data_IF_001662356155
#
_entry.id   IF_001662356155
#
_cell.length_a   1.000
_cell.length_b   1.000
_cell.length_c   1.000
_cell.angle_alpha   90.00
_cell.angle_beta   90.00
_cell.angle_gamma   90.00
#
_symmetry.space_group_name_H-M   'P 1'
#
loop_
_entity.id
_entity.type
_entity.pdbx_description
1 polymer ?
#
# COMPACT_ATOMS: atom_id res chain seq x y z
N UNK A 1 23.19 -15.34 -19.13
CA UNK A 1 23.50 -16.03 -17.33
C UNK A 1 22.70 -15.35 -16.27
N UNK A 2 21.44 -15.88 -16.42
CA UNK A 2 20.88 -14.79 -15.08
C UNK A 2 21.89 -15.37 -13.16
N UNK A 3 21.66 -14.09 -13.07
CA UNK A 3 22.76 -13.94 -11.32
C UNK A 3 21.69 -14.09 -10.33
N UNK A 4 21.33 -14.47 -9.70
CA UNK A 4 20.83 -14.17 -8.25
C UNK A 4 21.73 -13.64 -7.28
N UNK A 5 21.52 -12.58 -6.70
CA UNK A 5 22.47 -11.69 -5.71
C UNK A 5 22.14 -12.14 -4.01
N UNK A 6 23.08 -12.81 -3.77
CA UNK A 6 22.35 -12.56 -2.17
C UNK A 6 21.68 -11.76 -1.20
N UNK A 7 22.66 -10.77 -1.50
CA UNK A 7 21.39 -9.46 -0.99
C UNK A 7 19.95 -9.15 -0.85
N UNK A 8 18.95 -9.42 -2.20
CA UNK A 8 18.18 -9.41 -2.32
C UNK A 8 17.25 -10.68 -2.10
N UNK A 9 17.84 -11.79 -2.14
CA UNK A 9 17.64 -13.02 -1.26
C UNK A 9 17.41 -12.69 0.41
N UNK A 10 18.43 -12.11 0.94
CA UNK A 10 18.34 -11.91 2.45
C UNK A 10 16.98 -10.93 2.78
N UNK A 11 17.40 -9.77 2.00
CA UNK A 11 15.89 -9.11 2.25
C UNK A 11 14.73 -9.41 1.96
N UNK A 12 14.41 -10.33 0.57
CA UNK A 12 13.38 -11.23 0.46
C UNK A 12 12.77 -12.01 1.85
N UNK A 13 13.65 -13.13 2.44
CA UNK A 13 13.49 -13.04 3.40
C UNK A 13 13.20 -13.01 5.04
N UNK A 14 13.94 -11.90 4.94
CA UNK A 14 13.67 -10.90 6.25
C UNK A 14 12.64 -10.45 6.39
N UNK A 15 11.93 -10.18 5.24
CA UNK A 15 10.66 -9.19 4.62
C UNK A 15 9.84 -10.49 5.03
N UNK A 16 9.44 -11.50 4.17
CA UNK A 16 8.67 -12.35 5.03
C UNK A 16 8.47 -12.88 6.25
N UNK A 17 9.81 -13.18 6.94
CA UNK A 17 10.06 -12.96 8.62
C UNK A 17 9.34 -12.06 9.44
N UNK A 18 9.37 -10.93 8.73
CA UNK A 18 9.16 -9.46 9.23
C UNK A 18 7.47 -9.87 9.42
N UNK A 19 7.12 -9.79 7.86
CA UNK A 19 5.46 -9.88 7.41
C UNK A 19 4.64 -10.90 8.42
N UNK A 20 5.11 -12.32 8.31
CA UNK A 20 4.91 -13.19 9.52
C UNK A 20 4.81 -12.70 11.00
N UNK A 21 5.55 -12.17 11.77
CA UNK A 21 5.68 -11.61 12.87
C UNK A 21 4.72 -10.74 13.36
N UNK A 22 4.37 -9.33 12.74
CA UNK A 22 3.68 -8.16 11.99
C UNK A 22 2.50 -8.56 12.37
N UNK A 23 1.79 -9.90 11.28
CA UNK A 23 0.52 -9.99 11.26
C UNK A 23 0.05 -11.21 12.00
N UNK A 24 0.97 -11.98 12.15
CA UNK A 24 0.52 -13.81 13.17
C UNK A 24 0.13 -14.48 12.12
N UNK A 25 0.10 -14.41 10.47
CA UNK A 25 0.12 -14.82 8.97
C UNK A 25 1.15 -16.04 8.56
N UNK A 26 0.50 -17.14 8.26
CA UNK A 26 1.74 -17.96 7.77
C UNK A 26 2.19 -17.16 6.80
N UNK A 27 3.48 -17.10 6.31
CA UNK A 27 4.42 -17.25 5.08
C UNK A 27 5.01 -18.41 4.02
N UNK A 28 4.30 -18.23 3.00
CA UNK A 28 4.69 -19.34 2.09
C UNK A 28 5.67 -18.86 1.00
N UNK A 29 6.71 -19.75 1.09
CA UNK A 29 7.45 -19.25 -0.15
C UNK A 29 6.83 -20.44 -1.58
N UNK A 30 6.56 -19.92 -2.63
CA UNK A 30 6.09 -20.82 -3.79
C UNK A 30 7.60 -21.37 -4.54
N UNK A 31 8.18 -22.04 -3.82
CA UNK A 31 9.47 -22.94 -4.64
C UNK A 31 9.23 -24.26 -4.94
N UNK A 32 9.78 -24.52 -6.14
CA UNK A 32 9.41 -26.21 -6.62
C UNK A 32 10.50 -26.64 -6.36
N UNK A 33 10.64 -27.50 -5.55
CA UNK A 33 11.73 -28.43 -5.54
C UNK A 33 12.63 -29.20 -6.47
N UNK A 34 11.90 -29.43 -7.73
CA UNK A 34 12.39 -29.97 -9.21
C UNK A 34 12.59 -29.11 -9.98
N UNK A 35 12.24 -27.75 -9.68
CA UNK A 35 12.85 -26.98 -11.05
C UNK A 35 14.33 -26.46 -9.95
N UNK A 36 15.42 -26.51 -11.30
CA UNK A 36 16.93 -26.27 -10.71
C UNK A 36 17.29 -24.91 -9.97
N UNK A 37 16.53 -23.87 -10.61
CA UNK A 37 16.84 -22.78 -10.37
C UNK A 37 15.99 -22.67 -8.32
N UNK A 38 14.66 -23.01 -8.42
CA UNK A 38 14.01 -22.85 -6.99
C UNK A 38 14.40 -23.75 -5.87
N UNK A 39 15.28 -24.75 -6.62
CA UNK A 39 16.06 -26.21 -5.66
C UNK A 39 17.16 -25.38 -4.87
N UNK A 40 17.59 -24.36 -5.83
CA UNK A 40 18.94 -23.84 -4.92
C UNK A 40 18.64 -22.48 -4.42
N UNK A 41 17.32 -22.13 -4.72
CA UNK A 41 16.68 -21.11 -3.81
C UNK A 41 16.05 -21.42 -2.19
N UNK A 42 15.21 -22.59 -2.65
CA UNK A 42 15.35 -23.73 -1.72
C UNK A 42 16.46 -23.48 -0.26
N UNK A 43 17.65 -23.76 -0.65
CA UNK A 43 19.00 -24.08 -0.17
C UNK A 43 19.17 -22.68 0.51
N UNK A 44 19.38 -21.87 0.15
CA UNK A 44 19.27 -20.06 0.39
C UNK A 44 18.36 -19.75 1.23
N UNK A 45 17.41 -19.95 1.28
CA UNK A 45 16.20 -19.84 2.06
C UNK A 45 16.70 -19.96 3.18
N UNK A 46 16.80 -21.42 3.35
CA UNK A 46 16.99 -22.12 4.89
C UNK A 46 18.09 -21.80 5.48
N UNK A 47 18.92 -21.74 4.70
CA UNK A 47 20.28 -20.65 5.35
C UNK A 47 19.89 -19.64 5.89
N UNK A 48 18.95 -18.73 5.42
CA UNK A 48 18.94 -17.26 5.82
C UNK A 48 17.47 -16.94 6.93
N UNK A 49 16.85 -18.07 6.67
CA UNK A 49 15.94 -18.15 7.73
C UNK A 49 16.54 -18.81 9.40
N UNK A 50 18.07 -18.96 9.56
CA UNK A 50 18.73 -19.58 10.58
C UNK A 50 19.20 -18.04 11.05
N UNK A 51 19.03 -16.88 10.32
CA UNK A 51 19.61 -15.73 10.60
C UNK A 51 18.54 -14.87 11.29
N UNK A 52 17.30 -15.12 11.61
CA UNK A 52 16.26 -14.52 12.12
C UNK A 52 15.61 -15.66 13.16
N UNK A 53 15.07 -15.04 13.83
CA UNK A 53 14.14 -15.74 15.26
C UNK A 53 12.75 -16.31 14.06
N UNK A 54 12.35 -17.19 14.22
CA UNK A 54 11.27 -18.03 13.38
C UNK A 54 10.77 -18.70 14.39
N UNK A 55 10.62 -18.46 15.76
CA UNK A 55 9.99 -19.19 17.15
C UNK A 55 8.50 -18.01 16.98
N UNK A 56 7.46 -19.52 17.19
CA UNK A 56 6.22 -19.37 16.84
C UNK A 56 5.65 -18.79 15.45
N UNK A 57 6.34 -18.49 14.23
CA UNK A 57 6.32 -18.30 12.96
C UNK A 57 5.52 -19.52 12.03
N UNK A 58 4.55 -19.54 11.47
CA UNK A 58 4.25 -20.81 10.40
C UNK A 58 4.89 -19.82 9.36
N UNK A 59 6.18 -20.64 8.52
CA UNK A 59 7.02 -19.80 7.54
C UNK A 59 7.23 -21.95 6.83
N UNK A 60 6.43 -21.84 5.52
CA UNK A 60 6.44 -22.82 4.63
C UNK A 60 7.22 -22.56 3.26
N UNK A 61 7.70 -23.84 2.77
CA UNK A 61 7.94 -24.05 1.45
C UNK A 61 7.38 -25.10 0.63
N UNK A 62 6.25 -24.58 -0.25
CA UNK A 62 5.36 -25.20 -1.44
C UNK A 62 5.98 -25.36 -2.71
N UNK A 63 6.15 -26.02 -3.49
CA UNK A 63 5.61 -25.89 -4.69
C UNK A 63 4.06 -25.29 -4.81
N UNK A 64 4.58 -24.46 -6.65
CA UNK A 64 3.31 -23.40 -6.77
C UNK A 64 1.80 -24.08 -6.77
N UNK A 65 1.66 -25.37 -6.81
CA UNK A 65 0.48 -25.95 -7.12
C UNK A 65 0.04 -26.46 -5.56
N UNK A 66 1.10 -26.79 -4.63
CA UNK A 66 0.35 -27.33 -2.63
C UNK A 66 0.42 -25.66 -2.45
N UNK A 67 1.25 -24.27 -2.71
CA UNK A 67 0.86 -23.37 -2.38
C UNK A 67 -0.45 -22.32 -2.30
N UNK A 68 -0.95 -22.78 -4.08
CA UNK A 68 -2.36 -22.21 -4.14
C UNK A 68 -3.29 -23.02 -3.71
N UNK A 69 -3.41 -24.19 -3.16
CA UNK A 69 -4.21 -25.01 -2.94
C UNK A 69 -4.56 -24.41 -1.65
N UNK A 70 -3.06 -24.89 -0.64
CA UNK A 70 -2.89 -24.32 0.74
C UNK A 70 -3.60 -23.11 0.94
N UNK A 71 -3.11 -21.88 0.25
CA UNK A 71 -3.72 -20.24 -0.20
C UNK A 71 -5.47 -20.38 -0.09
N UNK A 72 -5.98 -21.23 -1.39
CA UNK A 72 -7.42 -21.41 -1.57
C UNK A 72 -8.14 -21.96 -0.59
N UNK A 73 -7.69 -22.61 0.26
CA UNK A 73 -7.83 -23.26 1.55
C UNK A 73 -8.40 -22.13 2.53
N UNK A 74 -7.41 -21.52 2.79
CA UNK A 74 -6.89 -20.66 4.06
C UNK A 74 -8.44 -19.40 3.26
N UNK A 75 -7.95 -18.96 2.35
CA UNK A 75 -9.55 -17.65 1.54
C UNK A 75 -10.55 -18.24 2.02
N UNK A 76 -11.19 -19.28 1.42
CA UNK A 76 -12.14 -20.27 1.29
C UNK A 76 -12.75 -20.20 2.98
N UNK A 77 -11.54 -20.30 4.12
CA UNK A 77 -11.64 -20.27 5.37
C UNK A 77 -12.05 -18.72 6.87
N UNK A 78 -11.52 -17.74 5.20
CA UNK A 78 -11.82 -16.61 5.12
C UNK A 78 -10.35 -15.81 6.50
N UNK A 79 -8.76 -16.61 6.31
CA UNK A 79 -7.67 -16.22 6.35
C UNK A 79 -7.07 -16.10 5.73
N UNK A 80 -6.26 -15.33 6.35
CA UNK A 80 -5.19 -14.49 5.01
C UNK A 80 -3.74 -15.78 5.04
N UNK A 81 -2.99 -15.41 4.28
CA UNK A 81 -1.85 -15.80 3.84
C UNK A 81 -0.58 -15.02 3.24
N UNK A 82 0.41 -15.11 3.65
CA UNK A 82 1.56 -14.03 2.95
C UNK A 82 2.13 -15.20 1.78
N UNK A 83 1.83 -14.67 0.73
CA UNK A 83 2.78 -15.01 -0.40
C UNK A 83 3.82 -14.53 -1.03
N UNK A 84 5.13 -15.42 -0.27
CA UNK A 84 6.08 -15.34 -0.82
C UNK A 84 7.02 -15.73 -2.36
N UNK A 85 6.75 -14.61 -2.94
CA UNK A 85 6.96 -15.23 -4.58
C UNK A 85 7.67 -14.01 -5.02
N UNK A 86 8.11 -14.02 -6.38
CA UNK A 86 8.88 -13.08 -6.96
C UNK A 86 9.92 -13.65 -7.59
N UNK A 87 10.35 -12.57 -8.98
CA UNK A 87 11.45 -13.08 -9.93
C UNK A 87 13.08 -12.52 -9.07
N UNK A 88 13.22 -13.21 -8.26
CA UNK A 88 15.08 -13.44 -7.75
C UNK A 88 15.71 -13.69 -8.74
N UNK A 89 15.46 -13.78 -10.03
CA UNK A 89 16.53 -13.94 -10.96
C UNK A 89 16.60 -12.65 -11.51
N UNK A 90 16.21 -11.13 -11.10
CA UNK A 90 16.58 -10.34 -11.54
C UNK A 90 17.60 -9.81 -10.89
N UNK A 91 18.47 -9.17 -10.98
CA UNK A 91 19.86 -8.60 -10.48
C UNK A 91 19.31 -8.02 -9.53
N UNK A 92 18.01 -7.10 -9.07
CA UNK A 92 17.95 -6.37 -7.97
C UNK A 92 16.69 -6.18 -7.89
N UNK A 93 16.09 -6.93 -7.96
CA UNK A 93 13.91 -6.84 -7.49
C UNK A 93 13.99 -7.89 -6.59
N UNK A 94 13.43 -8.01 -5.28
CA UNK A 94 12.64 -9.05 -4.47
C UNK A 94 11.36 -8.69 -4.17
N UNK A 95 10.56 -9.73 -4.73
CA UNK A 95 9.04 -9.10 -4.40
C UNK A 95 8.46 -9.68 -3.22
N UNK A 96 7.44 -9.21 -2.55
CA UNK A 96 6.84 -10.17 -1.60
C UNK A 96 5.23 -9.21 -1.32
N UNK A 97 4.50 -10.03 -1.55
CA UNK A 97 3.02 -9.75 -2.07
C UNK A 97 1.91 -10.61 -0.86
N UNK A 98 1.83 -9.76 -0.12
CA UNK A 98 0.89 -10.23 0.87
C UNK A 98 -0.39 -10.02 0.25
N UNK A 99 -1.23 -11.61 0.65
CA UNK A 99 -2.61 -11.48 -0.01
C UNK A 99 -3.38 -10.65 0.80
N UNK A 100 -3.49 -9.46 0.97
CA UNK A 100 -4.33 -8.55 1.33
C UNK A 100 -5.80 -8.67 1.07
N UNK A 101 -5.87 -8.90 -0.13
CA UNK A 101 -7.46 -9.33 -1.15
C UNK A 101 -7.06 -9.19 -2.49
N UNK A 102 -7.84 -10.14 -3.09
CA UNK A 102 -7.52 -10.12 -4.66
C UNK A 102 -8.41 -8.85 -5.07
N UNK A 103 -7.74 -7.88 -5.99
CA UNK A 103 -8.56 -7.61 -6.12
C UNK A 103 -8.22 -6.60 -7.70
N UNK A 104 -7.02 -5.82 -7.14
CA UNK A 104 -5.95 -5.22 -8.65
C UNK A 104 -4.58 -5.29 -8.09
N UNK A 105 -3.49 -4.80 -9.36
CA UNK A 105 -2.66 -4.69 -9.15
C UNK A 105 -2.22 -3.45 -8.19
N UNK A 106 -2.83 -2.57 -7.94
CA UNK A 106 -2.79 -1.38 -7.10
C UNK A 106 -2.83 -2.15 -4.81
N UNK A 107 -3.09 -3.96 -5.45
CA UNK A 107 -2.70 -4.43 -3.86
C UNK A 107 -1.81 -4.86 -3.34
N UNK A 108 -0.56 -4.64 -4.61
CA UNK A 108 0.22 -5.83 -4.47
C UNK A 108 1.67 -4.26 -4.49
N UNK A 109 2.38 -4.80 -3.44
CA UNK A 109 3.69 -4.01 -3.16
C UNK A 109 5.16 -4.81 -3.50
N UNK A 110 5.80 -3.86 -4.34
CA UNK A 110 7.40 -4.85 -4.87
C UNK A 110 8.11 -3.80 -4.17
N UNK A 111 9.22 -4.74 -3.28
CA UNK A 111 10.35 -3.68 -3.10
C UNK A 111 11.43 -4.13 -3.31
N UNK A 112 12.36 -3.15 -3.94
CA UNK A 112 13.42 -2.75 -4.60
C UNK A 112 14.69 -2.74 -3.62
N UNK A 113 15.72 -3.51 -2.92
CA UNK A 113 16.76 -3.10 -2.55
C UNK A 113 17.74 -2.84 -2.84
N UNK A 114 18.09 -1.86 -2.97
CA UNK A 114 19.02 -0.83 -3.59
C UNK A 114 20.52 -1.06 -3.19
N UNK A 115 21.53 -1.55 -3.78
CA UNK A 115 23.01 -1.76 -3.94
C UNK A 115 23.76 -0.87 -2.47
N UNK A 116 23.12 1.04 -2.63
CA UNK A 116 23.94 1.02 -1.51
C UNK A 116 23.23 1.39 -0.31
N UNK A 117 22.28 0.52 0.01
CA UNK A 117 21.64 0.92 0.61
C UNK A 117 20.21 1.66 0.64
N UNK A 118 19.12 1.40 1.58
CA UNK A 118 18.05 1.66 1.42
C UNK A 118 16.86 1.18 0.55
N UNK A 119 16.06 1.43 -0.35
CA UNK A 119 14.57 0.53 -0.71
C UNK A 119 14.31 1.45 -1.20
N UNK A 120 13.59 0.92 -2.56
CA UNK A 120 12.60 1.53 -3.37
C UNK A 120 11.34 0.95 -3.62
N UNK A 121 10.09 1.78 -3.11
CA UNK A 121 9.07 0.91 -3.22
C UNK A 121 8.12 0.99 -3.62
N UNK A 122 7.54 -0.23 -5.06
CA UNK A 122 6.93 0.33 -6.02
C UNK A 122 5.40 -0.14 -6.08
N UNK A 123 4.52 0.15 -6.32
CA UNK A 123 2.74 -0.93 -6.77
C UNK A 123 2.93 -0.58 -8.06
N UNK A 124 2.11 -1.34 -8.12
CA UNK A 124 1.64 -1.88 -9.55
C UNK A 124 0.94 -0.82 -10.21
N UNK A 125 0.89 -0.35 -11.25
CA UNK A 125 0.49 0.76 -12.48
C UNK A 125 -0.13 -0.36 -13.21
N UNK A 126 -1.81 0.22 -13.14
CA UNK A 126 -2.34 -0.50 -14.02
C UNK A 126 -2.54 -0.22 -15.54
N UNK A 127 -1.92 -0.92 -16.40
CA UNK A 127 -2.70 -0.57 -17.85
C UNK A 127 -3.78 0.00 -18.06
N UNK A 128 -4.85 0.53 -17.74
CA UNK A 128 -6.04 1.40 -17.18
C UNK A 128 -5.68 2.43 -17.31
N UNK A 129 -4.30 2.85 -17.06
CA UNK A 129 -4.30 4.89 -16.77
C UNK A 129 -4.96 6.01 -17.51
N UNK A 130 -4.86 5.58 -19.00
CA UNK A 130 -4.90 6.44 -19.88
C UNK A 130 -6.58 6.61 -20.35
N UNK A 131 -6.97 5.67 -19.78
CA UNK A 131 -8.78 5.71 -19.51
C UNK A 131 -8.84 6.27 -18.47
N UNK A 132 -8.48 6.34 -17.39
CA UNK A 132 -8.38 6.78 -16.13
C UNK A 132 -8.49 8.47 -16.48
N UNK A 133 -7.23 8.61 -17.32
CA UNK A 133 -6.98 10.25 -17.39
C UNK A 133 -8.41 10.95 -18.36
N UNK A 134 -8.50 9.99 -19.23
CA UNK A 134 -9.28 10.52 -20.13
C UNK A 134 -11.00 10.67 -19.42
N UNK A 135 -11.30 9.61 -18.53
CA UNK A 135 -12.59 9.91 -17.74
C UNK A 135 -12.57 11.08 -17.02
N UNK A 136 -11.32 11.69 -16.39
CA UNK A 136 -10.96 12.98 -15.56
C UNK A 136 -11.47 13.88 -16.10
N UNK A 137 -10.59 14.10 -17.73
CA UNK A 137 -11.08 15.08 -19.12
C UNK A 137 -12.66 15.26 -19.31
N UNK A 138 -13.26 14.41 -19.27
CA UNK A 138 -14.65 13.74 -20.19
C UNK A 138 -15.39 14.02 -18.64
N UNK A 139 -15.23 13.71 -17.89
CA UNK A 139 -16.38 13.36 -16.64
C UNK A 139 -15.93 14.07 -15.32
N UNK A 140 -14.74 14.75 -15.62
CA UNK A 140 -14.64 15.00 -13.67
C UNK A 140 -14.15 13.87 -12.81
N UNK A 141 -14.14 12.82 -13.10
CA UNK A 141 -14.02 11.98 -12.05
C UNK A 141 -13.07 10.87 -12.77
N UNK A 142 -12.13 10.68 -11.55
CA UNK A 142 -11.55 10.12 -11.57
C UNK A 142 -11.07 9.14 -10.37
N UNK A 143 -11.08 7.70 -11.73
CA UNK A 143 -10.76 6.60 -10.89
C UNK A 143 -9.97 5.80 -10.38
N UNK A 144 -8.56 6.30 -10.78
CA UNK A 144 -7.52 5.68 -9.98
C UNK A 144 -7.83 5.33 -8.91
N UNK A 145 -7.23 4.10 -8.74
CA UNK A 145 -7.17 3.48 -7.43
C UNK A 145 -5.93 3.49 -6.70
N UNK A 146 -5.28 4.83 -5.43
CA UNK A 146 -4.30 4.82 -5.03
C UNK A 146 -4.08 3.67 -3.56
N UNK A 147 -4.60 2.55 -3.72
CA UNK A 147 -4.22 1.84 -2.63
C UNK A 147 -2.94 1.71 -2.47
N UNK A 148 -2.30 0.94 -3.68
CA UNK A 148 -1.18 0.66 -3.48
C UNK A 148 0.16 1.43 -3.15
N UNK A 149 -0.04 2.96 -3.54
CA UNK A 149 0.69 4.48 -2.85
C UNK A 149 0.25 3.91 -1.49
N UNK A 150 -1.08 3.96 -0.74
CA UNK A 150 -1.24 3.92 0.52
C UNK A 150 -0.20 3.10 1.45
N UNK A 151 0.04 1.75 0.66
CA UNK A 151 0.72 0.92 1.30
C UNK A 151 1.94 0.71 1.42
N UNK A 152 2.72 1.43 0.04
CA UNK A 152 3.91 1.85 -0.04
C UNK A 152 4.24 3.04 0.52
N UNK A 153 3.08 4.05 1.23
CA UNK A 153 3.86 4.73 1.80
C UNK A 153 4.00 4.67 3.54
N UNK A 154 3.30 3.46 3.72
CA UNK A 154 3.17 3.20 4.97
C UNK A 154 4.53 2.39 5.24
N UNK A 155 5.00 1.42 4.44
CA UNK A 155 5.94 1.23 3.91
C UNK A 155 7.48 1.48 4.22
N UNK A 156 7.18 2.64 3.54
CA UNK A 156 8.74 3.44 3.38
C UNK A 156 8.43 4.61 4.83
N UNK A 157 7.53 4.88 5.50
CA UNK A 157 7.37 5.30 6.81
C UNK A 157 7.99 4.78 7.93
N UNK A 158 7.51 3.73 7.96
CA UNK A 158 8.43 2.28 8.84
C UNK A 158 10.06 2.27 8.64
N UNK A 159 10.24 1.77 7.21
CA UNK A 159 11.58 1.98 6.75
C UNK A 159 12.37 3.12 7.22
N UNK A 160 11.80 4.31 6.81
CA UNK A 160 12.64 5.05 7.68
C UNK A 160 12.86 5.55 9.16
N UNK A 161 11.26 4.88 9.76
CA UNK A 161 11.34 4.99 11.01
C UNK A 161 12.34 4.12 11.68
N UNK A 162 12.88 3.04 11.15
CA UNK A 162 13.75 2.26 11.76
C UNK A 162 15.10 2.15 11.32
N UNK A 163 15.70 2.76 10.12
CA UNK A 163 16.90 3.21 9.70
C UNK A 163 17.74 4.63 9.97
N UNK A 164 16.55 5.62 10.61
CA UNK A 164 16.69 6.30 11.34
C UNK A 164 16.61 6.99 12.74
N UNK A 165 16.32 5.66 13.44
CA UNK A 165 15.88 5.67 14.59
C UNK A 165 14.29 6.87 15.14
N UNK A 166 13.53 7.07 13.98
CA UNK A 166 12.72 8.11 14.23
C UNK A 166 11.13 7.18 14.44
N UNK A 167 11.03 7.52 15.69
CA UNK A 167 10.00 7.21 16.25
C UNK A 167 8.75 7.52 16.05
N UNK A 168 8.59 9.35 15.58
CA UNK A 168 7.08 9.53 14.87
C UNK A 168 7.19 8.80 13.63
N UNK A 169 7.90 8.60 12.79
CA UNK A 169 7.93 7.59 11.88
C UNK A 169 7.45 6.67 11.65
N UNK A 170 7.36 5.85 12.68
CA UNK A 170 6.93 4.44 13.37
C UNK A 170 6.05 4.52 13.75
N UNK A 171 5.33 5.85 14.55
CA UNK A 171 3.87 6.02 14.49
C UNK A 171 2.65 6.25 13.41
N UNK A 172 3.20 6.84 12.76
CA UNK A 172 2.76 7.76 11.54
C UNK A 172 2.51 6.16 10.41
N UNK A 173 3.47 5.39 10.41
CA UNK A 173 3.78 4.24 9.57
C UNK A 173 2.59 2.73 10.03
N UNK A 174 2.86 2.55 11.69
CA UNK A 174 1.48 2.01 11.99
C UNK A 174 -0.07 2.53 11.84
N UNK A 175 -0.38 3.90 12.15
CA UNK A 175 -1.13 4.52 12.18
C UNK A 175 -1.71 4.08 10.90
N UNK A 176 -1.21 4.17 10.04
CA UNK A 176 -1.73 4.59 8.19
C UNK A 176 -1.78 3.01 8.10
N UNK A 177 -1.04 1.91 8.71
CA UNK A 177 -1.68 0.64 8.01
C UNK A 177 -2.76 0.42 8.54
N UNK A 178 -3.53 1.01 9.72
CA UNK A 178 -4.45 0.38 10.46
C UNK A 178 -5.66 1.28 9.80
N UNK A 179 -5.57 2.47 9.08
CA UNK A 179 -5.92 3.45 8.61
C UNK A 179 -6.07 2.74 7.07
N UNK A 180 -5.13 2.72 6.57
CA UNK A 180 -5.76 1.26 5.14
C UNK A 180 -6.00 0.13 5.63
N UNK A 181 -5.84 -1.06 6.12
CA UNK A 181 -7.09 -1.70 7.09
C UNK A 181 -8.55 -1.17 6.71
N UNK A 182 -8.63 -0.63 7.23
CA UNK A 182 -10.04 -0.01 7.76
C UNK A 182 -10.64 0.82 6.40
N UNK A 183 -10.05 1.58 5.75
CA UNK A 183 -10.21 1.61 4.43
C UNK A 183 -10.62 0.58 3.63
N UNK A 184 -9.89 -0.70 3.41
CA UNK A 184 -10.64 -1.68 2.49
C UNK A 184 -11.84 -2.35 3.58
N UNK A 185 -11.86 -2.47 4.52
CA UNK A 185 -12.79 -2.69 5.08
C UNK A 185 -14.23 -1.93 5.10
N UNK A 186 -14.07 -0.89 4.52
CA UNK A 186 -15.63 0.04 4.37
C UNK A 186 -15.41 0.32 3.02
N UNK A 187 -14.77 -0.66 2.23
CA UNK A 187 -14.57 0.02 0.40
C UNK A 187 -14.70 1.27 0.09
N UNK A 188 -13.99 2.09 0.44
CA UNK A 188 -13.38 3.23 -0.04
C UNK A 188 -12.69 3.52 -1.19
N UNK A 189 -12.34 2.33 -1.90
CA UNK A 189 -11.68 2.27 -3.27
C UNK A 189 -12.57 3.25 -4.30
N UNK A 190 -11.80 4.03 -5.23
CA UNK A 190 -12.87 4.76 -6.50
C UNK A 190 -13.56 3.61 -7.34
N UNK A 191 -14.94 4.61 -7.34
CA UNK A 191 -15.98 3.77 -8.28
C UNK A 191 -16.04 3.62 -9.56
N UNK A 192 -16.73 3.24 -10.29
CA UNK A 192 -16.32 3.61 -11.86
C UNK A 192 -17.54 4.43 -12.31
N UNK A 193 -18.48 4.82 -11.57
CA UNK A 193 -19.80 5.74 -11.76
C UNK A 193 -19.45 7.31 -11.74
N UNK A 194 -19.74 8.33 -12.26
CA UNK A 194 -20.03 9.79 -11.84
C UNK A 194 -21.03 10.06 -10.91
N UNK A 195 -20.53 10.42 -9.72
CA UNK A 195 -21.43 10.81 -8.45
C UNK A 195 -21.35 9.68 -7.21
N UNK A 196 -20.28 8.62 -7.78
CA UNK A 196 -19.92 7.84 -6.73
C UNK A 196 -18.73 8.37 -6.17
N UNK A 197 -17.89 7.78 -5.09
CA UNK A 197 -16.82 7.90 -4.76
C UNK A 197 -15.55 7.89 -5.37
N UNK A 198 -14.30 8.56 -6.09
CA UNK A 198 -13.42 8.97 -6.91
C UNK A 198 -12.38 8.78 -6.37
N UNK A 199 -11.18 9.12 -6.70
CA UNK A 199 -10.01 8.55 -6.44
C UNK A 199 -9.92 10.37 -5.40
N UNK A 200 -10.20 10.87 -5.34
CA UNK A 200 -9.91 12.80 -3.99
C UNK A 200 -10.86 12.03 -3.33
N UNK A 201 -12.05 11.20 -3.19
CA UNK A 201 -13.09 11.01 -2.25
C UNK A 201 -12.49 9.64 -1.57
N UNK A 202 -11.72 9.08 -1.91
CA UNK A 202 -10.72 7.99 -1.65
C UNK A 202 -9.39 8.02 -0.63
N UNK A 203 -8.90 8.97 -1.19
CA UNK A 203 -8.27 10.08 -0.37
C UNK A 203 -8.61 10.84 1.10
N UNK A 204 -9.50 11.57 0.47
CA UNK A 204 -10.34 12.25 2.05
C UNK A 204 -10.69 10.88 3.19
N UNK A 205 -11.53 9.81 2.64
CA UNK A 205 -11.39 8.56 3.46
C UNK A 205 -10.46 8.02 4.22
N UNK A 206 -9.15 8.28 3.41
CA UNK A 206 -7.96 7.44 4.33
C UNK A 206 -7.47 8.48 4.97
N UNK A 207 -7.51 10.01 4.85
CA UNK A 207 -7.19 11.14 5.48
C UNK A 207 -8.18 10.83 6.80
N UNK A 208 -8.97 10.67 6.58
CA UNK A 208 -9.77 10.77 7.79
C UNK A 208 -9.83 9.90 8.99
N UNK A 209 -9.60 8.66 8.19
CA UNK A 209 -9.08 7.39 8.93
C UNK A 209 -7.89 7.69 9.61
N UNK A 210 -6.93 7.84 8.81
CA UNK A 210 -5.54 7.87 9.53
C UNK A 210 -5.18 8.96 10.85
N UNK A 211 -6.19 10.26 10.40
CA UNK A 211 -6.05 11.52 11.54
C UNK A 211 -6.85 10.85 13.03
N UNK A 212 -8.15 9.89 12.91
CA UNK A 212 -8.53 9.23 13.55
C UNK A 212 -7.87 8.60 14.53
N UNK A 213 -6.87 7.60 13.52
CA UNK A 213 -5.95 6.72 14.28
C UNK A 213 -5.21 7.40 15.49
N UNK A 214 -4.11 8.94 14.49
CA UNK A 214 -3.12 9.70 15.03
C UNK A 214 -4.07 10.41 16.43
N UNK A 215 -5.36 10.37 16.22
CA UNK A 215 -5.70 11.41 17.72
C UNK A 215 -6.25 9.97 18.94
N UNK A 216 -6.27 8.73 18.40
CA UNK A 216 -6.34 7.63 19.07
C UNK A 216 -5.26 7.36 19.89
N UNK A 217 -4.04 7.17 19.33
CA UNK A 217 -2.58 6.53 19.57
C UNK A 217 -1.96 7.27 20.94
N UNK A 218 -1.34 6.28 21.68
CA UNK A 218 -0.78 6.89 23.24
C UNK A 218 1.21 7.13 22.84
N UNK A 219 1.67 6.61 21.36
CA UNK A 219 2.58 6.33 21.41
C UNK A 219 3.74 7.43 20.98
N UNK A 220 3.00 8.61 20.80
CA UNK A 220 3.21 10.12 20.89
C UNK A 220 1.84 11.27 20.76
N UNK A 221 2.28 12.10 21.94
CA UNK A 221 1.81 13.15 22.38
C UNK A 221 1.91 14.18 21.96
N UNK A 222 2.26 15.12 21.17
CA UNK A 222 2.66 16.22 20.22
C UNK A 222 1.69 15.46 18.67
N UNK A 223 1.98 14.37 17.95
CA UNK A 223 1.33 13.97 17.16
C UNK A 223 -0.28 13.70 17.55
N UNK A 224 -0.25 13.15 18.72
CA UNK A 224 -2.14 13.43 19.13
C UNK A 224 -2.80 14.18 19.24
N UNK A 225 -2.16 15.52 19.81
CA UNK A 225 -2.44 16.85 19.88
C UNK A 225 -3.09 17.12 18.61
N UNK A 226 -1.52 17.03 18.38
CA UNK A 226 -2.16 17.89 16.62
C UNK A 226 -3.44 17.26 15.31
N UNK A 227 -3.36 15.97 15.35
CA UNK A 227 -3.95 15.28 15.20
C UNK A 227 -5.67 14.93 15.60
N UNK A 228 -5.86 15.38 16.71
CA UNK A 228 -7.08 15.31 17.59
C UNK A 228 -7.91 16.50 16.81
N UNK A 229 -7.42 17.67 16.20
CA UNK A 229 -7.71 18.70 15.99
C UNK A 229 -8.41 18.55 14.75
N UNK A 230 -7.30 18.16 13.74
CA UNK A 230 -7.76 17.73 12.28
C UNK A 230 -8.58 16.53 12.07
N UNK A 231 -8.47 15.59 13.40
CA UNK A 231 -9.87 14.61 13.41
C UNK A 231 -11.03 15.11 13.60
N UNK A 232 -11.16 16.25 14.34
CA UNK A 232 -12.73 16.53 14.53
C UNK A 232 -12.85 18.19 13.67
N UNK A 233 -12.38 18.74 13.27
CA UNK A 233 -12.58 19.36 11.94
C UNK A 233 -13.14 18.40 10.65
N UNK A 234 -12.62 17.12 10.60
CA UNK A 234 -13.19 16.40 9.26
C UNK A 234 -13.79 15.89 9.44
N UNK A 235 -14.51 15.53 10.72
CA UNK A 235 -15.66 14.50 11.20
C UNK A 235 -16.80 15.67 11.35
N UNK A 236 -16.60 17.35 11.68
CA UNK A 236 -17.31 17.99 11.80
C UNK A 236 -18.30 18.35 10.21
N UNK A 237 -17.49 18.67 9.64
CA UNK A 237 -17.41 19.27 8.13
C UNK A 237 -17.25 17.69 7.21
N UNK A 238 -17.80 16.90 7.46
CA UNK A 238 -17.77 15.62 6.46
C UNK A 238 -18.87 15.43 5.25
N UNK A 239 -20.29 15.84 5.67
CA UNK A 239 -21.26 16.28 5.02
C UNK A 239 -21.07 17.45 3.60
N UNK A 240 -20.55 18.36 3.73
CA UNK A 240 -19.73 19.43 3.23
C UNK A 240 -18.86 18.85 2.28
N UNK A 241 -17.62 18.46 3.08
CA UNK A 241 -16.61 17.74 2.01
C UNK A 241 -17.38 16.92 1.12
N UNK A 242 -18.09 15.75 1.15
CA UNK A 242 -18.38 14.89 0.42
C UNK A 242 -19.34 15.91 -0.79
N UNK A 243 -19.96 16.38 -0.07
CA UNK A 243 -21.06 16.98 -1.12
C UNK A 243 -20.18 17.97 -2.19
N UNK A 244 -18.88 18.74 -1.95
CA UNK A 244 -18.28 19.40 -2.68
C UNK A 244 -17.27 18.37 -3.31
N UNK A 245 -16.93 17.54 -2.93
CA UNK A 245 -16.24 16.53 -4.03
C UNK A 245 -17.13 15.63 -4.99
N UNK A 246 -18.38 15.78 -4.43
CA UNK A 246 -19.65 14.93 -4.97
C UNK A 246 -19.72 15.68 -6.57
N UNK A 247 -19.86 17.40 -6.10
CA UNK A 247 -20.36 18.47 -7.34
C UNK A 247 -19.34 18.55 -8.05
N UNK A 248 -17.88 18.18 -8.03
CA UNK A 248 -16.78 18.18 -8.68
C UNK A 248 -16.71 17.36 -9.84
N UNK A 249 -17.98 16.51 -10.24
CA UNK A 249 -18.07 15.80 -11.18
C UNK A 249 -18.87 15.88 -12.13
N UNK A 250 -18.90 15.22 -13.05
CA UNK A 250 -20.03 15.08 -14.27
C UNK A 250 -20.28 15.92 -15.01
N UNK A 251 -18.98 17.16 -15.20
CA UNK A 251 -18.38 17.78 -15.81
C UNK A 251 -17.48 17.68 -16.82
N UNK A 252 -16.86 18.37 -17.63
CA UNK A 252 -15.85 18.13 -18.62
C UNK A 252 -14.69 19.02 -17.46
N UNK A 253 -13.37 18.72 -18.01
CA UNK A 253 -12.68 19.41 -16.96
C UNK A 253 -11.20 19.67 -18.16
N UNK A 254 -10.57 20.75 -17.87
CA UNK A 254 -9.56 21.41 -18.03
C UNK A 254 -7.89 21.95 -17.43
N UNK A 255 -7.10 20.80 -18.42
CA UNK A 255 -6.33 20.45 -17.52
C UNK A 255 -5.10 21.31 -17.84
N UNK A 256 -5.65 21.94 -19.22
CA UNK A 256 -4.71 23.20 -19.80
C UNK A 256 -3.24 22.15 -20.20
N UNK A 257 -3.40 20.93 -20.28
CA UNK A 257 -2.53 20.12 -21.53
C UNK A 257 -2.55 18.64 -21.25
N UNK A 258 -1.92 17.47 -21.92
CA UNK A 258 -1.74 16.39 -21.42
C UNK A 258 -0.50 16.07 -21.26
N UNK A 259 0.46 16.65 -21.42
CA UNK A 259 1.80 15.99 -21.30
C UNK A 259 2.31 17.17 -20.31
N UNK A 260 1.91 18.63 -20.59
CA UNK A 260 2.26 19.49 -19.71
C UNK A 260 1.41 20.40 -19.14
N UNK A 261 0.70 19.84 -17.90
CA UNK A 261 -0.47 20.38 -17.66
C UNK A 261 -0.17 21.54 -16.80
N UNK A 262 -1.26 22.66 -16.98
CA UNK A 262 -1.22 23.83 -15.75
C UNK A 262 -1.53 23.74 -14.93
N UNK A 263 -0.16 23.89 -13.60
CA UNK A 263 -0.20 23.80 -12.51
C UNK A 263 -1.35 23.94 -11.52
N UNK A 264 -1.86 25.47 -12.08
CA UNK A 264 -3.18 25.80 -11.27
C UNK A 264 -4.27 25.61 -11.39
N UNK A 265 -4.60 25.34 -12.55
CA UNK A 265 -6.03 24.58 -13.51
C UNK A 265 -5.77 22.60 -12.57
N UNK A 266 -4.89 22.13 -12.72
CA UNK A 266 -4.44 20.75 -12.03
C UNK A 266 -5.21 20.88 -10.36
N UNK A 267 -4.10 21.63 -9.88
CA UNK A 267 -4.52 21.91 -8.28
C UNK A 267 -5.99 21.77 -8.13
N UNK A 268 -7.26 22.89 -8.68
CA UNK A 268 -8.31 23.40 -8.73
C UNK A 268 -8.85 22.08 -8.72
N UNK A 269 -8.22 21.07 -9.84
CA UNK A 269 -9.37 20.03 -10.31
C UNK A 269 -9.00 18.84 -9.01
N UNK A 270 -7.44 18.46 -8.55
CA UNK A 270 -7.70 17.81 -7.92
C UNK A 270 -7.70 17.88 -6.11
N UNK A 271 -8.07 19.41 -6.08
CA UNK A 271 -8.53 19.95 -4.57
C UNK A 271 -9.57 20.61 -4.82
N UNK A 272 -10.58 20.05 -4.99
CA UNK A 272 -12.16 20.83 -5.58
C UNK A 272 -12.80 21.18 -4.17
N UNK A 273 -12.21 20.43 -2.98
CA UNK A 273 -13.67 20.65 -1.73
C UNK A 273 -12.68 22.21 -1.20
N UNK A 274 -12.87 23.22 -1.00
CA UNK A 274 -12.64 24.84 -0.14
C UNK A 274 -12.50 23.97 1.15
N UNK A 275 -13.60 23.79 1.46
CA UNK A 275 -13.53 23.01 3.47
C UNK A 275 -13.11 22.16 3.55
N UNK A 276 -12.01 21.32 2.70
CA UNK A 276 -10.54 20.30 3.12
C UNK A 276 -9.56 21.21 3.04
N UNK A 277 -9.83 21.93 1.98
CA UNK A 277 -8.35 22.58 1.78
C UNK A 277 -8.02 23.79 2.39
N UNK A 278 -9.03 23.73 3.51
CA UNK A 278 -9.00 25.08 4.80
C UNK A 278 -8.62 24.32 5.64
N UNK A 279 -9.19 22.94 6.27
CA UNK A 279 -8.59 22.14 6.99
C UNK A 279 -7.21 21.46 6.87
N UNK A 280 -7.01 21.37 5.64
CA UNK A 280 -5.46 20.87 5.68
C UNK A 280 -4.60 21.76 5.69
N UNK A 281 -4.36 22.70 5.05
CA UNK A 281 -4.01 23.72 5.09
C UNK A 281 -3.93 24.56 6.84
N UNK A 282 -4.64 24.40 7.58
CA UNK A 282 -4.62 24.92 8.97
C UNK A 282 -3.77 24.10 9.56
N UNK A 283 -3.35 22.87 9.56
CA UNK A 283 -2.14 21.77 10.03
C UNK A 283 -0.93 22.58 9.85
#
# INVERSE_FOLDING_TARGET
>A
MCQTKDAPIQDWVKLAVKRARDTGQPAVFWLDPQRAHDSNLINIVKTYLQDHDTDGLEILIKSPVEAIRYTMARVKAGENTISVTGNVLRDYLTDLFPILELGTSAKMLSIVPLLAGGGLYETGAGGSAPKHAQQLAEEGHLRWDSLGEFLALSVSLEDLGQKTENSKALVLAKTLNEATGRFLDHDRSPLRKVGQVDNRGSHYYLATYWAEYLAAQNDDAELKAKFTKLNDDLAEYHADIIAELSHAQGTRVDLGGYYHLDTAKAANIMRPSNTLNCIIDAV
#
